data_IF_874571518309
#
_entry.id   IF_874571518309
#
_cell.length_a   1.000
_cell.length_b   1.000
_cell.length_c   1.000
_cell.angle_alpha   90.00
_cell.angle_beta   90.00
_cell.angle_gamma   90.00
#
_symmetry.space_group_name_H-M   'P 1'
#
loop_
_entity.id
_entity.type
_entity.pdbx_description
1 polymer ?
#
# COMPACT_ATOMS: atom_id res chain seq x y z
N UNK A 1 7.85 54.41 16.10
CA UNK A 1 6.97 54.57 15.15
C UNK A 1 5.76 53.68 15.14
N UNK A 2 4.82 54.14 14.89
CA UNK A 2 3.31 53.08 15.18
C UNK A 2 2.73 53.56 14.04
N UNK A 3 1.90 52.55 13.76
CA UNK A 3 0.50 52.51 12.43
C UNK A 3 0.91 51.44 11.64
N UNK A 4 -0.23 50.52 11.52
CA UNK A 4 -1.32 51.21 11.45
C UNK A 4 -2.33 49.16 11.35
N UNK A 5 -2.97 49.53 12.23
CA UNK A 5 -4.02 48.58 12.09
C UNK A 5 -5.22 48.78 10.98
N UNK A 6 -5.73 47.43 10.28
CA UNK A 6 -7.15 48.17 9.74
C UNK A 6 -7.98 46.41 10.06
N UNK A 7 -8.51 46.11 10.59
CA UNK A 7 -9.70 44.94 10.69
C UNK A 7 -10.44 45.47 9.17
N UNK A 8 -11.26 44.11 9.08
CA UNK A 8 -12.29 44.29 8.49
C UNK A 8 -13.15 42.82 8.38
N UNK A 9 -14.30 42.83 8.99
CA UNK A 9 -15.43 41.93 9.14
C UNK A 9 -16.79 43.24 8.59
N UNK A 10 -17.35 42.32 7.92
CA UNK A 10 -18.76 41.74 8.47
C UNK A 10 -19.48 40.93 7.35
N UNK A 11 -20.61 39.86 7.42
CA UNK A 11 -21.61 40.13 8.44
C UNK A 11 -22.22 38.62 8.69
N UNK A 12 -23.07 38.54 9.35
CA UNK A 12 -24.02 37.51 9.92
C UNK A 12 -25.05 37.10 8.42
N UNK A 13 -25.73 36.23 8.23
CA UNK A 13 -27.06 36.15 8.32
C UNK A 13 -27.52 34.17 8.48
N UNK A 14 -28.21 34.44 9.29
CA UNK A 14 -29.15 33.47 9.53
C UNK A 14 -30.33 33.31 9.20
N UNK A 15 -30.69 31.74 9.00
CA UNK A 15 -32.30 31.46 8.68
C UNK A 15 -32.56 30.14 9.38
N UNK A 16 -33.53 30.22 10.08
CA UNK A 16 -34.32 29.67 11.31
C UNK A 16 -34.88 28.84 10.38
N UNK A 17 -35.52 27.31 10.82
CA UNK A 17 -36.07 26.11 10.43
C UNK A 17 -36.37 25.39 11.51
N UNK A 18 -36.68 25.33 12.43
CA UNK A 18 -37.33 24.18 13.20
C UNK A 18 -38.65 23.65 12.91
N UNK A 19 -38.72 22.22 13.01
CA UNK A 19 -39.85 21.47 13.35
C UNK A 19 -39.39 20.00 14.47
N UNK A 20 -40.01 20.63 15.28
CA UNK A 20 -39.84 19.43 16.37
C UNK A 20 -41.24 18.33 16.50
N UNK A 21 -40.95 17.63 16.40
CA UNK A 21 -42.43 16.01 16.88
C UNK A 21 -41.41 15.17 17.74
N UNK A 22 -42.30 15.02 18.85
CA UNK A 22 -41.55 14.54 20.42
C UNK A 22 -42.39 12.87 20.38
N UNK A 23 -41.38 11.89 20.83
CA UNK A 23 -41.85 10.70 20.49
C UNK A 23 -41.35 10.17 21.85
N UNK A 24 -41.52 10.29 22.87
CA UNK A 24 -41.59 9.49 24.24
C UNK A 24 -41.36 8.03 24.33
N UNK A 25 -40.36 7.88 25.49
CA UNK A 25 -39.90 6.71 26.27
C UNK A 25 -39.67 5.21 26.32
N UNK A 26 -38.95 4.61 26.25
CA UNK A 26 -38.69 3.93 27.10
C UNK A 26 -36.90 3.55 27.65
N UNK A 27 -37.37 3.54 29.01
CA UNK A 27 -35.74 3.31 30.08
C UNK A 27 -35.71 1.15 29.43
N UNK A 28 -34.73 0.65 29.34
CA UNK A 28 -34.35 -0.23 30.17
C UNK A 28 -32.23 -0.69 29.62
N UNK A 29 -31.77 -0.56 31.13
CA UNK A 29 -30.71 -1.77 31.47
C UNK A 29 -28.92 -1.71 30.46
N UNK A 30 -27.77 -1.38 30.83
CA UNK A 30 -26.25 -1.41 30.91
C UNK A 30 -26.46 -2.69 30.47
N UNK A 31 -25.65 -3.66 30.39
CA UNK A 31 -24.45 -4.45 31.00
C UNK A 31 -23.10 -3.94 30.34
N UNK A 32 -22.01 -3.66 31.24
CA UNK A 32 -20.94 -3.91 31.15
C UNK A 32 -20.27 -4.86 30.41
N UNK A 33 -18.68 -4.40 30.02
CA UNK A 33 -17.75 -5.92 29.63
C UNK A 33 -18.77 -6.28 28.53
N UNK A 34 -17.44 -6.15 27.09
CA UNK A 34 -17.01 -6.85 26.63
C UNK A 34 -15.51 -6.18 25.70
N UNK A 35 -14.64 -5.88 26.74
CA UNK A 35 -13.23 -6.29 25.85
C UNK A 35 -13.41 -7.31 24.97
N UNK A 36 -13.28 -6.26 23.06
CA UNK A 36 -13.37 -7.26 22.53
C UNK A 36 -11.83 -7.05 21.74
N UNK A 37 -10.72 -7.43 22.47
CA UNK A 37 -9.60 -7.18 21.39
C UNK A 37 -10.00 -7.83 20.38
N UNK A 38 -8.53 -6.98 19.48
CA UNK A 38 -8.71 -7.21 18.03
C UNK A 38 -8.93 -8.73 17.51
N UNK A 39 -10.13 -9.06 17.08
CA UNK A 39 -10.38 -10.12 16.49
C UNK A 39 -8.90 -10.88 15.13
N UNK A 40 -8.08 -11.35 15.64
CA UNK A 40 -7.22 -11.88 15.12
C UNK A 40 -7.27 -13.20 15.04
N UNK A 41 -8.10 -13.95 13.88
CA UNK A 41 -8.28 -14.79 13.44
C UNK A 41 -9.08 -15.11 11.93
N UNK A 42 -8.19 -14.78 11.08
CA UNK A 42 -8.46 -15.15 9.96
C UNK A 42 -7.04 -15.28 8.51
N UNK A 43 -6.56 -15.97 8.96
CA UNK A 43 -5.25 -16.24 7.90
C UNK A 43 -3.77 -15.23 8.51
N UNK A 44 -3.28 -15.12 9.32
CA UNK A 44 -2.44 -14.11 10.18
C UNK A 44 -1.57 -13.97 8.68
N UNK A 45 -1.63 -13.33 7.71
CA UNK A 45 -0.80 -12.83 6.33
C UNK A 45 0.91 -11.98 7.34
N UNK A 46 1.07 -13.04 7.94
CA UNK A 46 2.80 -12.77 8.74
C UNK A 46 3.75 -12.23 7.90
N UNK A 47 4.45 -11.16 8.43
CA UNK A 47 5.56 -10.67 8.05
C UNK A 47 6.41 -11.93 7.47
N UNK A 48 6.91 -12.79 8.52
CA UNK A 48 7.50 -13.86 8.48
C UNK A 48 7.13 -14.70 7.04
N UNK A 49 5.78 -15.09 7.13
CA UNK A 49 5.01 -15.98 6.76
C UNK A 49 5.20 -15.70 4.81
N UNK A 50 5.16 -14.31 4.67
CA UNK A 50 5.27 -13.61 3.04
C UNK A 50 7.06 -13.34 2.70
N UNK A 51 7.62 -13.49 4.11
CA UNK A 51 9.29 -13.50 3.88
C UNK A 51 9.55 -14.92 2.97
N UNK A 52 9.34 -16.27 3.94
CA UNK A 52 9.39 -17.47 3.49
C UNK A 52 8.67 -17.65 2.03
N UNK A 53 7.66 -17.20 2.03
CA UNK A 53 7.30 -17.78 0.51
C UNK A 53 7.64 -17.01 -0.75
N UNK A 54 8.32 -15.77 -0.68
CA UNK A 54 9.01 -14.67 -1.32
C UNK A 54 10.38 -15.32 -1.43
N UNK A 55 10.76 -15.23 -3.10
CA UNK A 55 12.03 -15.81 -3.42
C UNK A 55 12.95 -14.76 -3.32
N UNK A 56 12.39 -13.39 -3.12
CA UNK A 56 13.12 -12.23 -3.16
C UNK A 56 12.80 -11.51 -2.02
N UNK A 57 13.40 -10.98 -1.18
CA UNK A 57 13.16 -9.65 -0.39
C UNK A 57 13.62 -8.38 -0.36
N UNK A 58 13.60 -7.48 -0.64
CA UNK A 58 14.57 -6.41 -0.98
C UNK A 58 13.78 -4.88 -0.96
N UNK A 59 14.68 -4.09 -0.43
CA UNK A 59 14.39 -2.65 -0.40
C UNK A 59 14.39 -1.98 -1.71
N UNK A 60 13.75 -1.32 -2.85
CA UNK A 60 14.19 -0.59 -3.81
C UNK A 60 13.88 0.46 -4.00
N UNK A 61 14.86 1.39 -4.84
CA UNK A 61 13.71 2.32 -5.62
C UNK A 61 13.33 2.52 -7.14
N UNK A 62 12.32 2.78 -7.20
CA UNK A 62 11.71 2.84 -8.59
C UNK A 62 12.69 3.87 -9.46
N UNK A 63 13.50 2.89 -10.66
CA UNK A 63 13.80 3.73 -11.50
C UNK A 63 13.24 3.72 -12.89
N UNK A 64 12.18 2.52 -13.56
CA UNK A 64 11.52 3.11 -14.28
C UNK A 64 10.15 2.55 -14.73
N UNK A 65 9.09 2.66 -15.38
CA UNK A 65 7.98 2.18 -15.43
C UNK A 65 7.60 1.77 -16.96
N UNK A 66 7.55 0.63 -17.23
CA UNK A 66 7.08 0.19 -18.77
C UNK A 66 5.81 -0.33 -18.60
N UNK A 67 5.01 -0.14 -19.80
CA UNK A 67 3.58 -1.34 -19.58
C UNK A 67 3.99 -2.31 -20.06
N UNK A 68 3.15 -3.58 -19.67
CA UNK A 68 3.39 -5.28 -19.79
C UNK A 68 2.52 -5.52 -20.39
N UNK A 69 2.94 -5.35 -22.16
CA UNK A 69 1.52 -5.49 -23.16
C UNK A 69 1.46 -7.01 -23.44
N UNK A 70 0.16 -7.23 -23.60
CA UNK A 70 -0.10 -8.40 -24.20
C UNK A 70 -0.19 -8.53 -25.58
N UNK A 71 0.69 -9.02 -26.34
CA UNK A 71 0.45 -8.83 -27.93
C UNK A 71 -0.95 -9.70 -28.43
N UNK A 72 -1.00 -10.82 -27.76
CA UNK A 72 -1.95 -11.81 -27.66
C UNK A 72 -3.31 -11.23 -28.25
N UNK A 73 -3.97 -10.13 -27.03
CA UNK A 73 -5.03 -9.30 -26.95
C UNK A 73 -4.76 -8.30 -27.73
N UNK A 74 -3.51 -7.66 -27.91
CA UNK A 74 -4.03 -6.42 -28.69
C UNK A 74 -4.00 -6.86 -30.37
N UNK A 75 -5.42 -5.28 -30.59
CA UNK A 75 -5.27 -5.40 -32.09
C UNK A 75 -4.48 -3.88 -32.42
N UNK A 76 -4.60 -3.81 -33.82
CA UNK A 76 -4.56 -2.69 -34.63
C UNK A 76 -4.84 -1.45 -34.00
N UNK A 77 -4.42 -0.67 -33.34
CA UNK A 77 -4.88 0.72 -32.94
C UNK A 77 -5.35 0.47 -31.62
N UNK A 78 -5.10 -0.51 -30.94
CA UNK A 78 -5.74 -1.03 -29.21
C UNK A 78 -4.73 -1.53 -29.00
N UNK A 79 -3.91 -1.26 -27.35
CA UNK A 79 -3.39 -2.10 -26.79
C UNK A 79 -3.78 -2.64 -25.45
N UNK A 80 -3.85 -4.15 -25.81
CA UNK A 80 -3.87 -4.69 -24.03
C UNK A 80 -2.66 -4.75 -23.31
N UNK A 81 -2.90 -3.75 -22.04
CA UNK A 81 -1.95 -3.37 -20.68
C UNK A 81 -2.06 -4.64 -20.28
N UNK A 82 -1.45 -5.47 -19.65
CA UNK A 82 -1.93 -6.52 -18.23
C UNK A 82 -1.33 -5.82 -16.99
N UNK A 83 -0.16 -5.24 -17.34
CA UNK A 83 0.40 -4.99 -15.95
C UNK A 83 1.64 -3.86 -16.32
N UNK A 84 2.39 -3.71 -15.03
CA UNK A 84 3.33 -2.80 -15.17
C UNK A 84 4.99 -3.72 -14.89
N UNK A 85 5.72 -3.55 -16.14
CA UNK A 85 7.25 -3.41 -15.87
C UNK A 85 7.61 -2.69 -15.14
N UNK A 86 8.58 -2.61 -13.97
CA UNK A 86 9.12 -1.66 -13.06
C UNK A 86 10.74 -2.07 -13.25
N UNK A 87 11.70 -0.97 -13.33
CA UNK A 87 12.95 -1.14 -13.66
C UNK A 87 13.47 -0.62 -11.81
N UNK A 88 14.25 -0.92 -11.03
CA UNK A 88 14.48 -1.11 -9.68
C UNK A 88 16.16 -1.08 -9.51
N UNK A 89 16.65 0.33 -8.58
CA UNK A 89 17.80 -0.20 -7.67
C UNK A 89 17.52 -0.51 -6.54
N UNK A 90 18.05 -2.08 -6.29
CA UNK A 90 18.13 -2.49 -5.30
C UNK A 90 19.19 -1.67 -4.39
N UNK A 91 18.25 -1.16 -2.68
CA UNK A 91 19.05 -0.46 -2.06
C UNK A 91 19.77 -1.25 -0.38
N UNK A 92 18.76 -2.43 -0.41
CA UNK A 92 18.83 -3.69 0.64
C UNK A 92 18.29 -4.58 -0.22
N UNK A 93 18.81 -5.88 0.85
CA UNK A 93 18.66 -6.89 0.06
C UNK A 93 18.45 -7.80 1.18
N UNK A 94 17.40 -8.63 1.52
CA UNK A 94 16.88 -10.07 2.57
C UNK A 94 17.13 -10.93 2.23
N UNK A 95 16.79 -11.29 1.15
CA UNK A 95 16.69 -12.82 0.77
C UNK A 95 16.41 -12.69 -1.00
N UNK A 96 17.72 -13.53 -1.50
CA UNK A 96 17.73 -13.86 -2.53
C UNK A 96 18.80 -12.78 -3.48
N UNK A 97 19.26 -13.71 -4.28
CA UNK A 97 20.19 -13.08 -5.11
C UNK A 97 19.82 -11.93 -6.52
N UNK A 98 19.92 -11.07 -6.48
CA UNK A 98 19.79 -9.49 -7.01
C UNK A 98 21.39 -9.33 -7.38
N UNK A 99 21.65 -8.60 -8.68
CA UNK A 99 22.47 -7.28 -8.93
C UNK A 99 21.72 -6.05 -8.33
N UNK A 100 22.40 -4.97 -8.30
CA UNK A 100 22.18 -3.66 -8.16
C UNK A 100 21.15 -3.04 -8.89
N UNK A 101 21.09 -3.53 -10.07
CA UNK A 101 19.90 -3.50 -10.52
C UNK A 101 18.90 -4.64 -11.00
N UNK A 102 17.44 -4.25 -10.82
CA UNK A 102 16.75 -5.69 -11.04
C UNK A 102 14.97 -4.78 -11.60
N UNK A 103 14.64 -5.72 -12.59
CA UNK A 103 12.97 -5.81 -12.86
C UNK A 103 12.47 -6.68 -12.50
N UNK A 104 10.93 -6.20 -12.27
CA UNK A 104 9.92 -7.26 -11.36
C UNK A 104 8.28 -7.02 -12.26
N UNK A 105 7.55 -7.35 -12.35
CA UNK A 105 6.09 -7.32 -12.77
C UNK A 105 5.57 -7.04 -11.66
N UNK A 106 4.12 -6.71 -12.09
CA UNK A 106 3.16 -6.01 -11.27
C UNK A 106 1.39 -6.31 -11.88
N UNK A 107 1.16 -7.44 -11.96
CA UNK A 107 -0.32 -7.59 -13.06
C UNK A 107 -1.60 -6.52 -12.33
N UNK A 108 -2.11 -6.11 -13.02
CA UNK A 108 -3.34 -5.10 -13.00
C UNK A 108 -4.36 -5.97 -12.50
N UNK A 109 -4.09 -7.29 -12.84
CA UNK A 109 -5.25 -8.29 -11.97
C UNK A 109 -4.85 -8.52 -10.23
N UNK A 110 -3.56 -8.46 -9.97
CA UNK A 110 -2.97 -8.38 -8.73
C UNK A 110 -3.02 -7.07 -7.85
N UNK A 111 -2.81 -6.21 -8.72
CA UNK A 111 -2.87 -4.92 -8.49
C UNK A 111 -3.41 -3.74 -9.09
N UNK A 112 -4.12 -2.99 -8.42
CA UNK A 112 -4.69 -1.87 -9.59
C UNK A 112 -3.95 -0.37 -9.16
N UNK A 113 -3.46 -0.52 -8.61
CA UNK A 113 -2.43 0.83 -7.71
C UNK A 113 -1.00 0.52 -8.54
N UNK A 114 -0.62 1.38 -9.53
CA UNK A 114 0.61 1.90 -10.12
C UNK A 114 1.73 2.57 -8.97
N UNK A 115 2.73 1.67 -9.22
CA UNK A 115 3.70 2.19 -7.80
C UNK A 115 4.25 3.24 -8.52
N UNK A 116 5.19 4.59 -8.02
CA UNK A 116 5.31 5.84 -8.20
C UNK A 116 7.44 5.25 -8.38
N UNK A 117 7.11 5.93 -9.87
CA UNK A 117 8.96 6.40 -10.16
C UNK A 117 9.57 7.23 -8.86
N UNK A 118 11.24 6.69 -8.67
CA UNK A 118 11.69 7.74 -7.55
C UNK A 118 11.30 7.48 -6.21
N UNK A 119 9.86 6.55 -6.14
CA UNK A 119 9.60 6.26 -4.69
C UNK A 119 10.60 5.25 -4.13
N UNK A 120 10.67 4.78 -2.83
CA UNK A 120 11.03 3.65 -2.13
C UNK A 120 10.37 2.76 -1.69
N UNK A 121 9.89 1.52 -2.09
CA UNK A 121 9.39 0.51 -1.77
C UNK A 121 10.08 -1.00 -0.94
N UNK A 122 9.43 -1.64 -0.41
CA UNK A 122 10.04 -2.84 0.15
C UNK A 122 8.86 -4.05 -0.65
N UNK A 123 9.86 -4.67 -1.53
CA UNK A 123 8.80 -6.06 -2.66
C UNK A 123 9.39 -7.47 -1.99
N UNK A 124 8.26 -7.94 -1.80
CA UNK A 124 7.81 -9.36 -1.89
C UNK A 124 7.87 -10.31 -3.30
N UNK A 125 9.03 -10.62 -4.21
CA UNK A 125 8.58 -10.68 -5.02
C UNK A 125 9.03 -12.29 -5.38
N UNK A 126 8.21 -13.26 -6.34
CA UNK A 126 8.89 -14.68 -6.64
C UNK A 126 9.00 -14.78 -8.01
N UNK A 127 9.36 -16.03 -8.60
CA UNK A 127 9.39 -16.27 -10.10
C UNK A 127 8.24 -16.37 -10.53
N UNK A 128 7.64 -15.92 -11.77
CA UNK A 128 6.52 -16.24 -12.01
C UNK A 128 6.81 -17.67 -13.24
N UNK A 129 5.77 -17.95 -13.66
CA UNK A 129 6.41 -19.52 -14.62
C UNK A 129 7.26 -19.63 -15.50
N UNK A 130 7.69 -18.24 -16.04
CA UNK A 130 8.69 -17.96 -16.76
C UNK A 130 9.89 -17.71 -16.11
N UNK A 131 10.38 -17.84 -15.54
CA UNK A 131 11.68 -17.26 -14.03
C UNK A 131 11.61 -15.63 -14.02
N UNK A 132 10.57 -15.11 -14.43
CA UNK A 132 10.99 -13.57 -14.16
C UNK A 132 10.01 -13.26 -12.48
N UNK A 133 11.05 -12.00 -11.70
CA UNK A 133 10.36 -11.39 -10.76
C UNK A 133 8.60 -10.93 -10.36
N UNK A 134 7.96 -11.05 -10.18
CA UNK A 134 6.55 -11.02 -9.69
C UNK A 134 6.23 -10.39 -8.39
N UNK A 135 5.64 -9.60 -8.37
CA UNK A 135 4.73 -9.44 -7.52
C UNK A 135 3.02 -9.88 -7.65
N UNK A 136 2.64 -10.67 -6.38
CA UNK A 136 1.61 -11.68 -6.10
C UNK A 136 0.01 -10.51 -5.69
N UNK A 137 0.48 -9.50 -5.30
CA UNK A 137 -0.71 -8.70 -4.96
C UNK A 137 -0.02 -7.11 -4.42
N UNK A 138 -0.73 -6.36 -4.53
CA UNK A 138 -0.53 -4.90 -4.12
C UNK A 138 0.02 -5.04 -2.64
N UNK A 139 -0.26 -5.62 -1.56
CA UNK A 139 0.48 -5.89 -0.29
C UNK A 139 1.98 -6.18 -0.49
N UNK A 140 2.95 -6.87 -1.27
CA UNK A 140 4.15 -7.41 -1.99
C UNK A 140 4.66 -5.95 -2.13
N UNK A 141 4.43 -4.75 -2.33
CA UNK A 141 5.01 -3.49 -2.38
C UNK A 141 4.51 -2.52 -1.40
N UNK A 142 5.14 -2.53 -0.53
CA UNK A 142 4.79 -1.41 0.88
C UNK A 142 5.90 -0.50 0.65
N UNK A 143 5.30 0.65 0.62
CA UNK A 143 6.04 2.03 0.55
C UNK A 143 6.58 2.37 1.74
N UNK A 144 8.50 2.76 1.70
CA UNK A 144 9.01 2.65 2.82
C UNK A 144 8.55 3.85 3.87
N UNK A 145 8.16 4.54 3.38
CA UNK A 145 7.31 5.80 4.18
C UNK A 145 6.45 5.13 5.42
N UNK A 146 5.46 4.08 4.77
CA UNK A 146 4.59 3.59 5.73
C UNK A 146 5.13 2.32 6.75
N UNK A 147 6.21 1.74 6.15
CA UNK A 147 6.74 0.37 6.80
C UNK A 147 8.36 0.49 7.70
N UNK A 148 8.16 1.44 8.81
CA UNK A 148 9.54 1.35 9.50
C UNK A 148 9.48 0.70 10.58
N UNK A 149 7.99 0.15 11.11
CA UNK A 149 7.63 -1.08 11.70
C UNK A 149 8.48 -2.95 10.92
N UNK A 150 8.23 -2.23 9.66
CA UNK A 150 8.14 -3.87 9.06
C UNK A 150 9.95 -3.95 8.77
N UNK A 151 10.64 -2.79 8.43
CA UNK A 151 11.87 -2.87 8.57
C UNK A 151 12.91 -3.39 9.36
N UNK A 152 12.42 -2.86 11.08
CA UNK A 152 12.94 -3.62 12.02
C UNK A 152 12.68 -4.80 12.42
N UNK A 153 11.27 -5.57 11.70
CA UNK A 153 10.79 -7.06 11.91
C UNK A 153 11.84 -7.51 10.74
N UNK A 154 12.21 -7.16 9.69
CA UNK A 154 12.90 -7.98 8.60
C UNK A 154 14.19 -7.79 8.62
N UNK A 155 14.79 -6.78 9.50
CA UNK A 155 16.12 -7.35 10.09
C UNK A 155 16.68 -7.99 11.23
N UNK A 156 15.17 -8.81 12.02
CA UNK A 156 15.44 -9.99 12.63
C UNK A 156 15.07 -11.38 12.42
N UNK A 157 14.23 -11.51 11.37
CA UNK A 157 13.69 -12.49 10.30
C UNK A 157 15.30 -12.89 9.86
N UNK A 158 15.95 -11.70 8.92
CA UNK A 158 17.10 -12.07 8.09
C UNK A 158 18.24 -12.73 8.73
N UNK A 159 18.21 -12.35 9.98
CA UNK A 159 19.31 -12.95 10.81
C UNK A 159 19.11 -14.17 11.51
N UNK A 160 18.02 -14.44 11.95
CA UNK A 160 17.07 -16.10 12.46
C UNK A 160 17.34 -17.31 11.34
N UNK A 161 17.44 -17.38 10.24
CA UNK A 161 17.48 -17.82 8.95
C UNK A 161 18.59 -17.73 7.97
#
# INVERSE_FOLDING_TARGET
MALGLLFWLPASLAEDGAVAEAGTEATTEVPTEATTEPTSVAGADTLAGRFAEAALVAQVQISGIHRDIDNALSEPGMVAVRGYVYSAVSRRVWKGEVTQLLAFRLGLDACQNKLREGERYIIFASPDTYGRLQLASCEAAVPEVDAASMLAQLDRIAKQG
#
